data_IF_654652238797
#
_entry.id   IF_654652238797
#
_cell.length_a   1.000
_cell.length_b   1.000
_cell.length_c   1.000
_cell.angle_alpha   90.00
_cell.angle_beta   90.00
_cell.angle_gamma   90.00
#
_symmetry.space_group_name_H-M   'P 1'
#
loop_
_entity.id
_entity.type
_entity.pdbx_description
1 polymer ?
#
# COMPACT_ATOMS: atom_id res chain seq x y z
N UNK A 1 -16.51 1.95 8.00
CA UNK A 1 -15.80 1.59 6.81
C UNK A 1 -15.13 0.12 7.35
N UNK A 2 -15.70 -0.56 6.90
CA UNK A 2 -15.33 -1.64 7.10
C UNK A 2 -14.05 -2.30 6.73
N UNK A 3 -12.87 -3.51 7.09
CA UNK A 3 -11.70 -3.63 6.43
C UNK A 3 -11.89 -4.11 5.23
N UNK A 4 -13.04 -4.64 4.82
CA UNK A 4 -12.98 -5.19 3.57
C UNK A 4 -12.84 -3.85 2.16
N UNK A 5 -13.76 -3.10 2.83
CA UNK A 5 -13.83 -1.44 1.89
C UNK A 5 -12.24 -0.81 2.11
N UNK A 6 -11.77 -0.79 2.81
CA UNK A 6 -10.15 -0.34 3.58
C UNK A 6 -9.74 -0.85 2.38
N UNK A 7 -9.46 -2.30 2.37
CA UNK A 7 -8.60 -2.94 1.25
C UNK A 7 -8.83 -2.31 0.39
N UNK A 8 -10.02 -2.40 -0.19
CA UNK A 8 -10.63 -1.99 -1.88
C UNK A 8 -9.89 -0.31 -2.31
N UNK A 9 -10.27 0.67 -1.28
CA UNK A 9 -9.58 1.90 -1.54
C UNK A 9 -7.69 1.25 -1.25
N UNK A 10 -7.41 1.01 -0.61
CA UNK A 10 -5.95 0.75 -0.44
C UNK A 10 -5.41 -0.03 -2.20
N UNK A 11 -5.96 -0.95 -2.74
CA UNK A 11 -5.72 -1.72 -3.92
C UNK A 11 -6.13 -0.26 -4.74
N UNK A 12 -7.01 0.62 -4.65
CA UNK A 12 -7.98 1.74 -6.09
C UNK A 12 -6.36 2.58 -6.03
N UNK A 13 -5.67 2.82 -4.59
CA UNK A 13 -4.57 3.75 -4.93
C UNK A 13 -3.13 2.81 -5.10
N UNK A 14 -3.10 1.96 -4.93
CA UNK A 14 -2.09 1.27 -5.61
C UNK A 14 -2.21 1.09 -6.65
N UNK A 15 -3.08 0.56 -7.50
CA UNK A 15 -2.86 0.60 -9.03
C UNK A 15 -3.56 2.16 -9.59
N UNK A 16 -3.88 3.10 -8.95
CA UNK A 16 -3.53 4.42 -9.90
C UNK A 16 -2.12 4.93 -9.84
N UNK A 17 -1.43 4.90 -8.20
CA UNK A 17 -0.13 5.28 -7.82
C UNK A 17 1.20 4.89 -9.06
N UNK A 18 0.72 3.47 -9.46
CA UNK A 18 1.86 2.57 -9.93
C UNK A 18 1.31 2.24 -11.59
N UNK A 19 0.46 2.55 -12.00
CA UNK A 19 -0.67 2.61 -13.06
C UNK A 19 -0.86 1.37 -13.85
N UNK A 20 -0.68 0.26 -13.26
CA UNK A 20 -0.37 -1.09 -13.22
C UNK A 20 -1.51 -1.57 -13.93
N UNK A 21 -1.81 -2.88 -15.06
CA UNK A 21 -2.47 -3.55 -15.39
C UNK A 21 -2.69 -4.52 -14.68
N UNK A 22 -1.96 -5.35 -14.06
CA UNK A 22 -1.78 -6.23 -13.09
C UNK A 22 -2.98 -6.76 -12.25
N UNK A 23 -3.95 -7.71 -12.13
CA UNK A 23 -4.44 -8.18 -11.39
C UNK A 23 -3.79 -8.22 -9.65
N UNK A 24 -4.49 -7.31 -8.89
CA UNK A 24 -3.51 -7.08 -7.69
C UNK A 24 -3.98 -8.27 -6.72
N UNK A 25 -2.67 -9.08 -6.04
CA UNK A 25 -3.33 -9.57 -4.87
C UNK A 25 -2.85 -9.51 -3.74
N UNK A 26 -2.93 -10.26 -2.74
CA UNK A 26 -2.34 -9.82 -1.31
C UNK A 26 -0.76 -10.39 -1.34
N UNK A 27 -0.63 -11.75 -2.20
CA UNK A 27 0.84 -12.12 -2.31
C UNK A 27 1.88 -11.66 -3.47
N UNK A 28 1.22 -11.28 -4.18
CA UNK A 28 2.00 -10.19 -4.79
C UNK A 28 3.64 -9.08 -4.16
N UNK A 29 4.57 -9.18 -5.12
CA UNK A 29 5.73 -8.54 -4.59
C UNK A 29 5.25 -7.48 -5.23
N UNK A 30 6.29 -6.36 -4.34
CA UNK A 30 6.01 -5.02 -4.71
C UNK A 30 7.38 -4.59 -5.93
N UNK A 31 8.49 -5.31 -5.87
CA UNK A 31 9.58 -5.03 -6.09
C UNK A 31 9.55 -6.32 -7.36
N UNK A 32 9.82 -7.67 -7.18
CA UNK A 32 9.89 -9.01 -7.87
C UNK A 32 9.23 -8.80 -8.70
N UNK A 33 7.51 -8.87 -8.24
CA UNK A 33 6.36 -8.73 -9.37
C UNK A 33 5.87 -7.58 -10.02
N UNK A 34 5.97 -6.73 -9.34
CA UNK A 34 5.43 -5.36 -10.03
C UNK A 34 6.23 -4.38 -10.59
N UNK A 35 7.54 -4.60 -10.17
CA UNK A 35 8.71 -3.80 -11.08
C UNK A 35 9.46 -2.38 -10.17
N UNK A 36 8.22 -2.58 -8.70
CA UNK A 36 8.31 -0.81 -8.65
C UNK A 36 9.79 -0.48 -8.43
N UNK A 37 10.17 0.32 -8.57
CA UNK A 37 11.56 1.56 -8.00
C UNK A 37 11.18 1.95 -6.81
N UNK A 38 12.34 2.64 -6.08
CA UNK A 38 12.13 3.13 -4.49
C UNK A 38 11.18 4.37 -4.64
N UNK A 39 11.31 4.91 -6.16
CA UNK A 39 10.78 6.56 -6.17
C UNK A 39 8.82 5.88 -6.28
N UNK A 40 8.94 4.82 -7.10
CA UNK A 40 7.74 4.66 -7.00
C UNK A 40 6.81 3.89 -5.86
N UNK A 41 7.59 3.37 -5.10
CA UNK A 41 7.21 3.03 -4.35
C UNK A 41 6.56 4.20 -2.85
N UNK A 42 7.96 5.02 -2.87
CA UNK A 42 7.72 6.25 -2.61
C UNK A 42 6.39 7.14 -2.68
N UNK A 43 6.20 7.29 -3.73
CA UNK A 43 5.16 7.96 -4.40
C UNK A 43 3.77 6.91 -3.91
N UNK A 44 3.83 5.94 -4.05
CA UNK A 44 1.87 5.05 -3.38
C UNK A 44 2.21 4.84 -1.81
N UNK A 45 3.45 5.37 -1.24
CA UNK A 45 3.29 5.04 0.48
C UNK A 45 2.65 6.53 0.06
N UNK A 46 2.95 8.05 -0.37
CA UNK A 46 2.65 9.34 -0.54
C UNK A 46 1.51 9.51 -0.63
N UNK A 47 0.84 8.84 -1.33
CA UNK A 47 -0.84 8.27 -1.91
C UNK A 47 -1.63 8.05 -1.04
N UNK A 48 -1.13 7.12 -0.29
CA UNK A 48 -1.55 5.98 0.64
C UNK A 48 -1.83 7.52 2.07
N UNK A 49 -0.99 8.40 2.41
CA UNK A 49 -0.75 8.78 3.48
C UNK A 49 -1.99 9.63 3.14
N UNK A 50 -1.68 10.72 1.84
CA UNK A 50 -3.00 11.66 0.94
C UNK A 50 -4.27 10.98 1.49
N UNK A 51 -4.69 9.79 0.57
CA UNK A 51 -5.86 9.29 0.82
C UNK A 51 -6.51 9.18 2.35
N UNK A 52 -5.85 8.95 3.27
CA UNK A 52 -6.07 8.10 4.50
C UNK A 52 -5.64 9.29 5.50
N UNK A 53 -5.39 9.99 5.30
CA UNK A 53 -4.88 11.46 6.52
C UNK A 53 -3.84 10.43 7.34
N UNK A 54 -3.14 9.92 6.89
CA UNK A 54 -1.99 9.01 7.55
C UNK A 54 -0.74 9.11 7.95
N UNK A 55 -0.33 9.21 8.35
CA UNK A 55 1.68 9.07 8.25
C UNK A 55 1.87 7.52 8.01
N UNK A 56 2.30 7.32 7.59
CA UNK A 56 3.38 5.52 7.69
C UNK A 56 4.97 5.59 7.66
N UNK A 57 5.91 5.43 9.02
CA UNK A 57 6.98 5.74 9.42
C UNK A 57 7.39 4.76 8.83
N UNK A 58 8.98 5.37 8.68
CA UNK A 58 9.63 4.05 7.77
C UNK A 58 10.03 2.90 8.26
N UNK A 59 9.92 2.98 10.08
CA UNK A 59 10.06 1.95 10.70
C UNK A 59 8.96 0.61 10.53
N UNK A 60 8.09 1.16 10.17
CA UNK A 60 6.51 0.51 10.10
C UNK A 60 6.52 -0.54 9.13
N UNK A 61 7.52 0.26 7.31
CA UNK A 61 7.66 -0.08 6.45
C UNK A 61 9.18 -1.08 6.30
N UNK A 62 9.19 -1.16 7.19
CA UNK A 62 10.74 -1.92 6.67
C UNK A 62 10.26 -3.69 6.75
N UNK A 63 10.62 -4.75 6.13
CA UNK A 63 10.31 -6.27 5.93
C UNK A 63 8.69 -5.91 4.82
N UNK A 64 8.42 -4.52 4.24
CA UNK A 64 6.73 -5.04 3.64
C UNK A 64 7.37 -5.31 2.34
N UNK A 65 6.77 -6.55 1.86
CA UNK A 65 7.54 -7.04 1.02
C UNK A 65 6.38 -7.13 -0.42
N UNK A 66 4.93 -7.54 0.29
CA UNK A 66 3.97 -7.50 -0.50
C UNK A 66 2.78 -6.65 -0.29
N UNK A 67 1.95 -6.96 -1.46
CA UNK A 67 0.60 -5.89 -1.03
C UNK A 67 -0.01 -6.04 0.14
N UNK A 68 -0.03 -7.17 0.44
CA UNK A 68 -1.04 -7.59 1.61
C UNK A 68 -0.50 -7.50 2.89
N UNK A 69 0.84 -6.95 3.15
CA UNK A 69 1.53 -6.93 4.00
C UNK A 69 1.75 -5.30 4.25
N UNK A 70 1.61 -4.30 3.13
CA UNK A 70 1.15 -2.91 3.21
C UNK A 70 -0.12 -2.80 3.38
N UNK A 71 -0.74 -3.54 3.14
CA UNK A 71 -2.81 -3.65 3.63
C UNK A 71 -2.50 -3.49 5.32
N UNK A 72 -1.64 -4.44 5.60
CA UNK A 72 -1.34 -4.71 7.36
C UNK A 72 -1.67 -3.72 8.04
N UNK A 73 -0.08 -3.23 7.57
CA UNK A 73 0.62 -1.75 7.74
C UNK A 73 -0.71 -0.46 7.69
N UNK A 74 -1.31 -0.42 6.68
CA UNK A 74 -1.84 1.00 6.91
C UNK A 74 -3.28 0.47 7.58
N UNK A 75 -3.45 -0.82 7.76
CA UNK A 75 -4.85 -0.65 8.72
C UNK A 75 -4.38 -0.91 10.36
N UNK A 76 -3.07 -1.14 10.20
CA UNK A 76 -2.60 -0.92 11.53
C UNK A 76 -2.22 0.62 12.13
N UNK A 77 -1.73 0.70 10.83
CA UNK A 77 -2.05 2.76 11.64
C UNK A 77 -3.52 3.25 11.67
N UNK A 78 -4.47 2.76 10.79
CA UNK A 78 -5.04 3.90 10.82
C UNK A 78 -5.95 3.38 12.01
N UNK A 79 -6.07 2.34 12.49
CA UNK A 79 -6.70 1.70 14.08
C UNK A 79 -5.69 2.10 15.08
N UNK A 80 -4.34 2.56 15.12
CA UNK A 80 -3.94 3.27 16.17
C UNK A 80 -4.21 4.61 15.97
N UNK A 81 -4.91 5.09 15.46
CA UNK A 81 -5.47 6.99 15.30
C UNK A 81 -6.65 7.26 16.60
#
# INVERSE_FOLDING_TARGET
MTIKELNQEIYEVIRSSTETELELTDEMHLITEMGLSSVEIMLMISDLEDRFGIELPIEELRGVATIGQLCKVVLEVISGQ
#
